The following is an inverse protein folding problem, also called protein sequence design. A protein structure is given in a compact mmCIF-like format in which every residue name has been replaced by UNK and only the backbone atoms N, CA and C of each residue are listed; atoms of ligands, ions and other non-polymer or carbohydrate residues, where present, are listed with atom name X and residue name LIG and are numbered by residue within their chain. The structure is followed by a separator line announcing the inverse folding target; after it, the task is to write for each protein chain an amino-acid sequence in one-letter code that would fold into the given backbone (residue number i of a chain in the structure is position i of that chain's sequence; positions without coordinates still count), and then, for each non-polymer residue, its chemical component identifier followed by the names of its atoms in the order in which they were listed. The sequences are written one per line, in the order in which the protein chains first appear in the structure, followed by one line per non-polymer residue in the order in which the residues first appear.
data_IF_761770422547
#
_entry.id   IF_761770422547
#
_cell.length_a   1.000
_cell.length_b   1.000
_cell.length_c   1.000
_cell.angle_alpha   90.00
_cell.angle_beta   90.00
_cell.angle_gamma   90.00
#
_symmetry.space_group_name_H-M   'P 1'
#
loop_
_entity.id
_entity.type
_entity.pdbx_description
1 polymer ?
#
# COMPACT_ATOMS: atom_id res chain seq x y z
N UNK A 1 26.41 11.96 15.92
CA UNK A 1 25.59 10.83 15.46
C UNK A 1 26.71 9.08 16.01
N UNK A 2 27.07 8.82 16.96
CA UNK A 2 27.56 7.79 17.15
C UNK A 2 26.54 6.26 16.86
N UNK A 3 26.06 5.94 15.80
CA UNK A 3 25.47 4.68 15.58
C UNK A 3 26.26 4.01 15.85
N UNK A 4 25.64 2.57 16.09
CA UNK A 4 26.84 1.84 16.77
C UNK A 4 26.27 0.75 15.71
N UNK A 5 26.97 -0.29 14.99
CA UNK A 5 26.40 -1.55 13.76
C UNK A 5 27.01 -2.79 14.93
N UNK A 6 25.89 -2.84 14.48
CA UNK A 6 24.70 -4.33 14.71
C UNK A 6 24.40 -4.22 16.24
N UNK A 7 24.09 -2.75 16.72
CA UNK A 7 23.15 -2.65 17.77
C UNK A 7 21.95 -2.10 17.84
N UNK A 8 20.57 -1.56 18.23
CA UNK A 8 20.01 -1.20 18.39
C UNK A 8 19.65 0.30 19.08
N UNK A 9 19.76 1.42 17.60
CA UNK A 9 19.77 2.60 18.19
C UNK A 9 18.89 3.18 18.20
N UNK A 10 18.08 3.57 19.12
CA UNK A 10 17.52 4.54 19.68
C UNK A 10 17.85 6.04 19.86
N UNK A 11 17.00 6.87 18.93
CA UNK A 11 16.58 8.57 18.77
C UNK A 11 15.47 8.83 19.81
N UNK A 12 16.33 9.33 21.34
CA UNK A 12 15.45 10.29 21.79
C UNK A 12 14.78 11.19 22.19
N UNK A 13 14.19 12.04 22.23
CA UNK A 13 13.80 13.47 22.86
C UNK A 13 14.03 13.75 24.07
N UNK A 14 14.68 14.18 24.51
CA UNK A 14 14.53 14.58 26.00
C UNK A 14 13.86 15.57 26.56
N UNK A 15 13.44 16.58 26.00
CA UNK A 15 12.51 17.44 26.04
C UNK A 15 11.19 16.55 26.44
N UNK A 16 10.80 15.90 26.00
CA UNK A 16 9.96 14.91 25.93
C UNK A 16 9.66 13.69 27.10
N UNK A 17 8.49 14.49 27.96
CA UNK A 17 8.11 14.09 29.06
C UNK A 17 7.04 12.92 29.36
N UNK A 18 7.16 11.52 28.66
CA UNK A 18 5.76 10.34 28.76
C UNK A 18 5.42 10.18 29.99
N UNK A 19 4.06 10.05 30.06
CA UNK A 19 3.63 9.42 31.46
C UNK A 19 2.39 8.35 30.65
N UNK A 20 3.25 7.60 30.29
CA UNK A 20 2.33 6.12 29.33
C UNK A 20 1.73 5.64 30.45
N UNK A 21 0.15 5.52 30.19
CA UNK A 21 -0.86 4.90 31.11
C UNK A 21 -1.57 3.26 30.02
N UNK A 22 -0.81 2.24 29.95
CA UNK A 22 -1.40 1.46 28.97
C UNK A 22 -2.39 0.57 29.19
N UNK A 23 -3.31 0.94 27.91
CA UNK A 23 -4.84 0.36 27.66
C UNK A 23 -5.85 1.22 28.02
N UNK A 24 -4.96 2.93 28.34
CA UNK A 24 -5.77 3.95 27.62
C UNK A 24 -5.42 4.83 26.55
N UNK A 25 -6.85 5.57 26.48
CA UNK A 25 -6.33 6.42 25.17
C UNK A 25 -6.05 7.88 26.03
N UNK A 26 -4.87 8.47 25.62
CA UNK A 26 -3.87 8.99 25.64
C UNK A 26 -3.95 9.98 24.49
N UNK A 27 -4.13 11.34 24.32
CA UNK A 27 -3.88 12.58 23.75
C UNK A 27 -2.66 12.38 23.51
N UNK A 28 -1.48 12.39 24.71
CA UNK A 28 0.06 12.93 24.85
C UNK A 28 0.34 11.52 24.03
N UNK A 29 0.13 10.46 24.13
CA UNK A 29 0.64 9.27 23.43
C UNK A 29 0.35 9.42 21.59
N UNK A 30 -0.46 10.38 21.72
CA UNK A 30 -1.37 10.73 19.92
C UNK A 30 -0.16 11.71 19.39
N UNK A 31 0.21 12.89 20.16
CA UNK A 31 1.45 13.84 19.92
C UNK A 31 2.36 13.09 19.31
N UNK A 32 2.74 12.14 20.47
CA UNK A 32 4.22 11.41 20.44
C UNK A 32 4.13 10.36 19.10
N UNK A 33 3.02 9.74 18.77
CA UNK A 33 2.76 9.16 17.35
C UNK A 33 3.30 9.80 16.20
N UNK A 34 2.48 11.34 16.26
CA UNK A 34 3.04 12.39 15.05
C UNK A 34 4.44 12.84 15.02
N UNK A 35 4.62 13.17 16.02
CA UNK A 35 6.31 13.24 16.05
C UNK A 35 7.33 12.54 15.96
N UNK A 36 6.72 11.41 16.02
CA UNK A 36 7.87 9.93 15.53
C UNK A 36 7.73 9.71 14.54
N UNK A 37 6.44 10.02 13.30
CA UNK A 37 6.20 9.90 12.25
C UNK A 37 6.97 11.24 11.52
N UNK A 38 6.89 12.26 11.91
CA UNK A 38 7.52 12.95 11.22
C UNK A 38 9.00 13.53 11.43
N UNK A 39 9.25 13.24 11.84
CA UNK A 39 11.21 12.89 12.46
C UNK A 39 11.75 11.49 11.72
N UNK A 40 10.78 10.40 11.60
CA UNK A 40 11.29 9.11 10.54
C UNK A 40 11.09 9.29 9.25
N UNK A 41 10.00 10.61 8.73
CA UNK A 41 9.98 10.73 7.23
C UNK A 41 11.41 11.92 6.95
N UNK A 42 11.06 12.99 7.69
CA UNK A 42 12.52 13.80 7.87
C UNK A 42 14.03 12.88 7.96
N UNK A 43 14.24 11.93 8.64
CA UNK A 43 15.31 10.87 8.30
C UNK A 43 15.36 10.57 7.02
N UNK A 44 14.27 9.61 6.64
CA UNK A 44 14.10 9.11 5.14
C UNK A 44 14.38 10.40 4.08
N UNK A 45 13.96 11.30 4.19
CA UNK A 45 13.94 12.19 3.11
C UNK A 45 15.56 13.39 3.07
N UNK A 46 16.14 13.03 4.30
CA UNK A 46 17.78 13.29 4.54
C UNK A 46 18.37 12.06 4.05
N UNK A 47 18.77 11.12 3.46
CA UNK A 47 19.35 9.95 3.09
C UNK A 47 19.87 9.35 4.44
N UNK A 48 18.92 9.24 5.62
CA UNK A 48 19.62 9.06 6.81
C UNK A 48 18.87 7.49 7.27
N UNK A 49 18.35 7.20 6.71
CA UNK A 49 17.41 5.61 7.05
C UNK A 49 16.70 5.62 5.15
N UNK A 50 17.11 4.11 5.19
CA UNK A 50 16.81 3.24 3.69
C UNK A 50 15.12 3.16 3.77
N UNK A 51 14.86 2.89 4.73
CA UNK A 51 13.18 2.35 4.96
C UNK A 51 12.52 3.09 6.24
N UNK A 52 11.74 2.86 5.84
CA UNK A 52 10.69 3.34 7.44
C UNK A 52 9.65 2.55 7.54
N UNK A 53 9.67 1.68 9.03
CA UNK A 53 9.39 0.60 9.58
C UNK A 53 7.75 0.80 10.35
N UNK A 54 6.68 1.81 10.37
CA UNK A 54 5.61 2.07 11.29
C UNK A 54 5.07 0.99 12.02
N UNK A 55 5.14 1.00 13.41
CA UNK A 55 3.91 -0.04 14.49
C UNK A 55 2.64 1.11 14.37
N UNK A 56 2.09 -0.06 14.96
CA UNK A 56 0.27 0.32 14.80
C UNK A 56 -0.31 1.78 15.70
N UNK A 57 -0.99 2.51 15.07
CA UNK A 57 -1.39 3.73 15.74
C UNK A 57 -2.66 3.41 16.44
N UNK A 58 -3.17 4.57 17.12
CA UNK A 58 -4.43 4.70 17.58
C UNK A 58 -5.09 5.77 16.84
N UNK A 59 -6.04 5.39 15.96
CA UNK A 59 -6.74 6.57 15.14
C UNK A 59 -7.22 7.77 15.32
N UNK A 60 -7.95 7.42 17.14
CA UNK A 60 -8.48 8.16 17.69
C UNK A 60 -7.80 9.20 17.85
N UNK A 61 -6.16 8.39 19.12
CA UNK A 61 -5.58 9.75 19.47
C UNK A 61 -4.44 10.42 19.13
N UNK A 62 -4.42 9.89 17.65
CA UNK A 62 -3.36 10.74 16.38
C UNK A 62 -4.17 11.61 16.17
N UNK A 63 -5.43 11.54 15.61
CA UNK A 63 -6.14 12.79 14.62
C UNK A 63 -5.90 14.02 15.98
N UNK A 64 -5.38 14.77 14.89
CA UNK A 64 -5.31 16.49 16.11
C UNK A 64 -5.77 17.55 14.53
N UNK A 65 -5.55 18.69 14.94
CA UNK A 65 -5.27 19.74 14.10
C UNK A 65 -4.03 19.88 13.19
N UNK A 66 -3.14 19.28 13.34
CA UNK A 66 -2.03 18.95 12.68
C UNK A 66 -1.88 17.58 11.95
N UNK A 67 -2.67 16.49 12.52
CA UNK A 67 -2.43 15.24 11.51
C UNK A 67 -3.83 14.75 11.27
N UNK A 68 -4.23 15.48 10.67
CA UNK A 68 -6.03 15.07 9.85
C UNK A 68 -5.91 13.92 8.94
N UNK A 69 -5.01 12.81 8.66
CA UNK A 69 -5.02 11.54 7.96
C UNK A 69 -5.47 10.96 8.56
N UNK A 70 -6.30 9.81 8.00
CA UNK A 70 -7.01 8.72 8.38
C UNK A 70 -6.03 7.09 8.63
N UNK A 71 -4.47 7.56 8.30
CA UNK A 71 -3.63 6.62 9.00
C UNK A 71 -1.77 6.85 8.20
N UNK A 72 -1.36 5.51 8.24
CA UNK A 72 0.04 6.29 7.68
C UNK A 72 -0.14 6.26 6.60
N UNK A 73 -0.63 5.33 5.54
CA UNK A 73 -1.09 5.44 4.05
C UNK A 73 -0.90 6.57 3.68
N UNK A 74 -2.10 7.70 3.82
CA UNK A 74 -2.42 8.44 3.40
C UNK A 74 -1.42 9.83 3.63
N UNK A 75 -1.36 9.80 5.22
CA UNK A 75 0.02 10.62 5.60
C UNK A 75 1.36 10.58 4.36
N UNK A 76 1.66 9.65 4.55
CA UNK A 76 3.22 8.85 3.75
C UNK A 76 2.54 9.54 2.27
N UNK A 77 1.63 8.87 1.68
CA UNK A 77 1.15 9.51 0.18
C UNK A 77 1.05 11.37 0.23
N UNK A 78 0.14 11.84 1.14
CA UNK A 78 0.86 13.74 1.28
C UNK A 78 2.30 13.56 1.14
N UNK A 79 3.05 13.39 1.67
CA UNK A 79 3.91 14.18 1.87
C UNK A 79 5.55 13.51 1.00
N UNK A 80 4.73 12.43 -0.01
CA UNK A 80 5.37 12.58 -1.66
C UNK A 80 4.83 13.21 -2.77
N UNK A 81 5.01 14.68 -2.97
CA UNK A 81 4.51 15.02 -4.18
C UNK A 81 4.83 14.34 -5.52
N UNK A 82 3.86 13.94 -6.54
CA UNK A 82 3.43 13.09 -7.09
C UNK A 82 4.10 11.68 -7.45
N UNK A 83 3.98 11.52 -5.96
CA UNK A 83 3.72 9.78 -5.92
C UNK A 83 2.41 10.04 -5.47
N UNK A 84 2.60 8.12 -6.53
CA UNK A 84 1.19 7.39 -6.12
C UNK A 84 1.52 5.94 -4.95
N UNK A 85 0.69 5.81 -3.80
CA UNK A 85 0.67 4.52 -3.16
C UNK A 85 -0.09 3.55 -3.52
N UNK A 86 0.42 2.35 -3.37
CA UNK A 86 -0.28 0.86 -3.53
C UNK A 86 0.19 -0.40 -2.17
N UNK A 87 -1.35 -0.68 -1.68
CA UNK A 87 -1.18 -1.82 -0.73
C UNK A 87 -0.74 -2.97 -1.32
N UNK A 88 0.48 -3.68 -0.74
CA UNK A 88 1.20 -4.06 -1.20
C UNK A 88 1.37 -5.47 0.39
N UNK A 89 0.57 -6.86 -0.06
CA UNK A 89 0.94 -7.73 1.10
C UNK A 89 1.64 -8.83 0.70
N UNK A 90 2.81 -9.56 1.72
CA UNK A 90 3.54 -10.10 1.20
C UNK A 90 3.65 -11.38 2.40
N UNK A 91 3.90 -12.80 1.17
CA UNK A 91 4.56 -13.87 2.51
C UNK A 91 5.96 -14.20 1.38
N UNK A 92 6.25 -15.35 2.44
CA UNK A 92 7.57 -16.38 1.38
C UNK A 92 6.87 -16.51 0.39
N UNK A 93 5.69 -17.09 0.30
CA UNK A 93 5.26 -18.12 -1.35
C UNK A 93 3.89 -17.19 -2.36
N UNK A 94 3.82 -15.36 -1.76
CA UNK A 94 2.87 -15.25 -2.44
C UNK A 94 2.88 -13.27 -2.10
N UNK A 95 2.83 -12.34 -3.35
CA UNK A 95 3.02 -11.00 -3.32
C UNK A 95 1.61 -10.74 -3.90
N UNK A 96 1.00 -10.03 -2.94
CA UNK A 96 -0.63 -9.50 -3.10
C UNK A 96 -0.52 -8.11 -3.76
N UNK A 97 -0.70 -7.47 -4.48
CA UNK A 97 -0.91 -6.19 -5.00
C UNK A 97 -2.61 -5.59 -4.77
N UNK A 98 -3.03 -4.51 -4.53
CA UNK A 98 -4.45 -4.34 -4.52
C UNK A 98 -4.88 -3.06 -5.19
N UNK A 99 -5.35 -2.90 -6.14
CA UNK A 99 -6.13 -1.91 -6.68
C UNK A 99 -6.39 -0.69 -6.21
N UNK A 100 -7.34 -0.96 -5.14
CA UNK A 100 -8.18 -0.40 -4.26
C UNK A 100 -7.57 -0.71 -2.71
N UNK A 101 -7.44 0.53 -2.28
CA UNK A 101 -7.34 0.36 -0.20
C UNK A 101 -8.60 0.04 0.44
N UNK A 102 -8.65 0.99 1.71
CA UNK A 102 -9.87 1.10 2.52
C UNK A 102 -10.58 2.41 1.61
N UNK A 103 -12.04 1.55 0.69
CA UNK A 103 -12.60 2.88 0.72
C UNK A 103 -13.94 1.86 0.83
N UNK A 104 -14.99 2.45 0.82
CA UNK A 104 -16.14 1.85 1.10
C UNK A 104 -16.79 0.85 -0.57
N UNK A 105 -17.31 -0.16 -0.29
CA UNK A 105 -17.79 -0.98 -1.45
C UNK A 105 -18.47 -0.13 -2.38
N UNK A 106 -19.44 1.09 -1.56
CA UNK A 106 -19.85 1.64 -2.85
C UNK A 106 -18.82 1.98 -3.55
N UNK A 107 -17.96 2.69 -3.08
CA UNK A 107 -17.03 3.52 -4.19
C UNK A 107 -16.36 3.08 -5.11
N UNK A 108 -15.70 1.60 -4.89
CA UNK A 108 -15.36 1.04 -5.96
C UNK A 108 -15.26 1.14 -7.49
N UNK A 109 -16.43 1.35 -7.53
CA UNK A 109 -16.62 1.26 -9.11
C UNK A 109 -16.25 2.74 -9.60
N UNK A 110 -16.02 3.97 -8.83
CA UNK A 110 -15.25 5.27 -9.42
C UNK A 110 -13.85 4.90 -9.56
N UNK A 111 -13.23 3.68 -9.19
CA UNK A 111 -11.48 3.55 -9.06
C UNK A 111 -11.64 2.74 -10.47
N UNK A 112 -12.38 1.84 -11.22
CA UNK A 112 -12.92 0.59 -11.91
C UNK A 112 -12.47 1.41 -13.45
N UNK A 113 -11.33 1.95 -14.24
CA UNK A 113 -11.31 2.49 -15.20
C UNK A 113 -10.46 2.35 -15.38
N UNK A 114 -9.60 2.67 -17.10
CA UNK A 114 -8.40 2.06 -17.22
C UNK A 114 -7.95 2.82 -17.17
N UNK A 115 -7.17 3.85 -16.89
CA UNK A 115 -6.16 4.95 -16.40
C UNK A 115 -5.65 4.49 -14.91
N UNK A 116 -6.89 4.61 -13.82
CA UNK A 116 -6.55 4.08 -12.59
C UNK A 116 -5.81 2.63 -12.55
N UNK A 117 -6.43 2.04 -13.09
CA UNK A 117 -5.78 0.27 -12.96
C UNK A 117 -4.45 0.43 -13.85
N UNK A 118 -4.28 0.71 -14.72
CA UNK A 118 -2.87 0.90 -15.93
C UNK A 118 -1.86 1.44 -14.66
N UNK A 119 -2.22 2.84 -13.77
CA UNK A 119 -1.04 3.27 -12.95
C UNK A 119 -0.87 2.27 -12.01
N UNK A 120 -1.67 1.74 -11.51
CA UNK A 120 -1.39 0.33 -10.27
C UNK A 120 -1.06 -0.47 -11.01
N UNK A 121 -0.94 -1.07 -12.16
CA UNK A 121 0.08 -2.42 -12.71
C UNK A 121 0.76 -1.80 -12.63
N UNK A 122 1.84 -0.78 -13.80
CA UNK A 122 2.74 -0.27 -13.79
C UNK A 122 3.67 0.07 -12.20
N UNK A 123 2.75 0.65 -10.93
CA UNK A 123 3.55 0.66 -9.81
C UNK A 123 3.83 -0.99 -9.12
N UNK A 124 2.53 -1.72 -9.27
CA UNK A 124 3.21 -3.17 -9.27
C UNK A 124 4.26 -3.44 -9.70
N UNK A 125 4.24 -3.77 -10.75
CA UNK A 125 5.35 -4.28 -11.81
C UNK A 125 6.41 -3.64 -11.55
N UNK A 126 6.50 -2.36 -11.06
CA UNK A 126 8.12 -1.20 -10.71
C UNK A 126 8.76 -1.93 -9.60
N UNK A 127 7.48 -2.03 -8.69
CA UNK A 127 7.43 -2.16 -7.21
C UNK A 127 8.14 -4.06 -6.94
N UNK A 128 7.84 -4.77 -8.16
CA UNK A 128 8.50 -6.25 -7.93
C UNK A 128 9.62 -6.11 -8.57
N UNK A 129 9.84 -5.37 -9.39
CA UNK A 129 11.43 -5.47 -9.96
C UNK A 129 12.41 -4.50 -8.99
N UNK A 130 11.88 -3.57 -8.41
CA UNK A 130 12.87 -2.48 -7.81
C UNK A 130 12.65 -3.11 -6.52
N UNK A 131 11.68 -3.42 -5.71
CA UNK A 131 12.27 -3.64 -4.52
C UNK A 131 12.12 -4.76 -4.25
N UNK A 132 11.38 -5.79 -5.10
CA UNK A 132 11.35 -7.41 -4.52
C UNK A 132 12.41 -8.12 -5.47
N UNK A 133 13.34 -7.09 -6.72
CA UNK A 133 13.85 -7.80 -6.99
C UNK A 133 13.64 -8.98 -8.32
N UNK A 134 12.71 -9.21 -8.39
CA UNK A 134 11.89 -10.51 -9.76
C UNK A 134 11.95 -9.31 -10.86
N UNK A 135 13.31 -10.15 -11.59
CA UNK A 135 13.87 -9.74 -12.97
C UNK A 135 11.94 -9.59 -14.14
N UNK A 136 11.66 -10.74 -14.00
CA UNK A 136 10.49 -10.89 -14.71
C UNK A 136 9.36 -11.60 -13.91
N UNK A 137 8.81 -10.09 -13.22
CA UNK A 137 7.35 -10.83 -12.63
C UNK A 137 6.08 -11.29 -13.31
N UNK A 138 5.63 -12.81 -13.11
CA UNK A 138 4.74 -13.13 -13.57
C UNK A 138 3.29 -12.69 -13.04
N UNK A 139 2.01 -12.08 -12.85
CA UNK A 139 1.42 -11.39 -12.38
C UNK A 139 -0.13 -12.28 -12.95
N UNK A 140 -0.60 -13.02 -12.13
CA UNK A 140 -2.34 -12.83 -12.26
C UNK A 140 -3.16 -11.87 -11.82
N UNK A 141 -3.88 -11.10 -12.48
CA UNK A 141 -4.85 -10.62 -11.98
C UNK A 141 -6.36 -10.87 -11.77
N UNK A 142 -6.80 -10.95 -11.04
CA UNK A 142 -8.16 -11.50 -10.77
C UNK A 142 -9.19 -10.37 -10.75
N UNK A 143 -10.24 -11.21 -11.25
CA UNK A 143 -11.51 -10.30 -11.81
C UNK A 143 -12.57 -9.93 -10.34
N UNK A 144 -12.92 -8.71 -10.86
CA UNK A 144 -13.85 -8.31 -9.66
C UNK A 144 -15.13 -8.86 -9.43
N UNK A 145 -16.07 -8.68 -10.12
CA UNK A 145 -16.80 -9.59 -10.35
C UNK A 145 -17.15 -11.07 -10.39
N UNK A 146 -18.09 -11.80 -9.61
CA UNK A 146 -17.96 -13.47 -9.57
C UNK A 146 -17.85 -14.43 -10.61
N UNK A 147 -17.50 -15.44 -10.80
CA UNK A 147 -16.28 -15.71 -11.93
C UNK A 147 -15.92 -15.42 -13.06
N UNK A 148 -15.62 -13.74 -12.52
CA UNK A 148 -14.51 -13.39 -13.73
C UNK A 148 -15.79 -12.51 -14.85
N UNK A 149 -17.16 -12.46 -14.14
CA UNK A 149 -18.10 -11.38 -14.82
C UNK A 149 -18.60 -12.36 -15.70
N UNK A 150 -18.44 -13.64 -16.41
CA UNK A 150 -19.25 -14.33 -17.21
C UNK A 150 -19.07 -14.04 -18.19
N UNK A 151 -18.39 -13.12 -18.82
CA UNK A 151 -18.50 -13.06 -20.45
C UNK A 151 -19.18 -11.68 -20.65
N UNK A 152 -19.70 -10.97 -19.45
CA UNK A 152 -20.26 -10.05 -19.17
C UNK A 152 -22.43 -9.90 -18.51
N UNK A 153 -21.97 -11.26 -18.16
CA UNK A 153 -23.47 -11.61 -18.21
C UNK A 153 -23.65 -10.89 -15.99
N UNK A 154 -22.87 -11.51 -15.36
CA UNK A 154 -22.36 -10.69 -14.36
C UNK A 154 -21.45 -9.36 -14.04
N UNK A 155 -21.35 -8.73 -14.86
CA UNK A 155 -20.62 -7.45 -14.91
C UNK A 155 -19.97 -7.45 -16.01
N UNK A 156 -19.47 -6.35 -16.83
CA UNK A 156 -18.80 -5.94 -17.65
C UNK A 156 -17.21 -5.22 -17.70
N UNK A 157 -16.92 -5.18 -16.61
CA UNK A 157 -15.24 -5.02 -15.93
C UNK A 157 -14.60 -5.45 -16.57
N UNK A 158 -14.07 -6.47 -16.56
CA UNK A 158 -13.38 -7.85 -16.79
C UNK A 158 -12.92 -7.71 -18.00
N UNK A 159 -14.29 -7.58 -19.07
CA UNK A 159 -14.49 -7.96 -20.31
C UNK A 159 -13.60 -6.36 -21.18
N UNK A 160 -14.54 -5.26 -20.63
CA UNK A 160 -14.62 -3.57 -20.99
C UNK A 160 -13.21 -3.11 -20.81
N UNK A 161 -12.83 -3.59 -19.61
CA UNK A 161 -11.54 -2.61 -18.68
C UNK A 161 -10.61 -3.63 -18.38
N UNK A 162 -10.36 -4.68 -18.03
CA UNK A 162 -9.42 -5.21 -17.18
C UNK A 162 -8.52 -6.39 -18.54
N UNK A 163 -9.53 -6.84 -19.23
CA UNK A 163 -8.94 -8.12 -20.25
C UNK A 163 -8.12 -7.32 -21.41
N UNK A 164 -8.45 -5.54 -21.63
CA UNK A 164 -7.95 -5.02 -22.69
C UNK A 164 -6.91 -4.45 -22.34
N UNK A 165 -6.86 -4.30 -20.72
CA UNK A 165 -5.43 -3.52 -20.52
C UNK A 165 -4.68 -4.84 -19.94
N UNK A 166 -4.92 -5.71 -19.53
CA UNK A 166 -4.02 -6.89 -19.69
C UNK A 166 -2.93 -7.31 -21.06
N UNK A 167 -4.27 -7.22 -21.91
CA UNK A 167 -3.69 -7.53 -23.65
C UNK A 167 -2.69 -6.29 -24.15
N UNK A 168 -2.57 -4.96 -23.73
CA UNK A 168 -2.10 -3.93 -23.99
C UNK A 168 -0.68 -3.69 -23.16
N UNK A 169 -0.78 -4.44 -21.68
CA UNK A 169 0.61 -4.52 -21.04
C UNK A 169 1.31 -5.80 -21.62
N UNK A 170 1.11 -7.10 -22.24
CA UNK A 170 1.35 -8.05 -22.71
C UNK A 170 2.12 -7.56 -24.01
N UNK A 171 1.65 -6.75 -24.52
CA UNK A 171 2.11 -6.09 -25.66
C UNK A 171 3.72 -5.42 -25.56
N UNK A 172 3.38 -4.50 -24.58
CA UNK A 172 4.45 -4.18 -23.68
C UNK A 172 5.69 -5.27 -23.28
N UNK A 173 5.58 -6.35 -23.21
CA UNK A 173 6.53 -7.84 -22.75
C UNK A 173 6.13 -7.38 -21.44
N UNK A 174 5.33 -7.37 -20.77
CA UNK A 174 4.97 -7.26 -19.45
C UNK A 174 3.66 -8.41 -19.28
N UNK A 175 3.93 -9.74 -18.10
CA UNK A 175 3.68 -10.67 -18.23
C UNK A 175 2.34 -10.47 -17.14
N UNK A 176 1.01 -10.26 -17.98
CA UNK A 176 -0.12 -10.74 -17.29
C UNK A 176 -0.79 -11.66 -17.55
N UNK A 177 -1.77 -12.47 -16.50
CA UNK A 177 -2.28 -13.21 -17.04
C UNK A 177 -3.89 -13.34 -16.34
N UNK A 178 -4.77 -13.57 -16.84
CA UNK A 178 -5.92 -13.09 -16.40
C UNK A 178 -7.36 -12.78 -17.45
N UNK A 179 -8.00 -11.99 -16.86
CA UNK A 179 -8.36 -12.10 -15.71
C UNK A 179 -9.54 -13.43 -14.99
N UNK A 180 -8.13 -13.57 -14.29
CA UNK A 180 -8.66 -15.10 -13.26
C UNK A 180 -10.18 -14.98 -11.96
N UNK A 181 -10.65 -16.17 -12.36
CA UNK A 181 -11.97 -16.39 -11.10
C UNK A 181 -11.47 -15.75 -9.53
N UNK A 182 -11.65 -14.94 -9.30
CA UNK A 182 -10.77 -14.70 -7.80
C UNK A 182 -11.54 -15.55 -6.38
N UNK A 183 -13.26 -16.00 -6.69
CA UNK A 183 -13.56 -17.22 -6.01
C UNK A 183 -13.01 -18.36 -6.14
N UNK A 184 -12.51 -18.94 -7.35
CA UNK A 184 -11.85 -20.58 -7.18
C UNK A 184 -10.60 -19.80 -7.31
N UNK A 185 -9.80 -19.01 -7.80
CA UNK A 185 -8.00 -18.92 -7.82
C UNK A 185 -7.22 -19.59 -6.81
N UNK A 186 -7.80 -19.56 -5.57
CA UNK A 186 -6.82 -20.46 -4.82
C UNK A 186 -7.38 -21.78 -4.39
N UNK A 187 -8.33 -22.18 -4.87
CA UNK A 187 -8.65 -23.99 -4.85
C UNK A 187 -8.15 -24.35 -5.89
N UNK A 188 -7.65 -23.72 -7.44
CA UNK A 188 -6.80 -24.66 -8.03
C UNK A 188 -5.81 -25.39 -7.28
N UNK A 189 -5.44 -26.67 -7.12
CA UNK A 189 -3.90 -26.93 -7.11
C UNK A 189 -3.39 -27.82 -8.22
#
# INVERSE_FOLDING_TARGET
NNLKENEINCYFDEKIKLNIKPGNIDNSAGKYSELSLYKSLKGYKNDLIDCLITLPISKINIHSETFKYPGHTEFLESEFVNSKSMMIMHSKELIIGFVTGHIPVTDINKYIHKDYISEKFDLFINSLKNDFKIIKPKIAVLGLNPHSGEDGLLGKEEKDIIKPLINKFNKENKLLFGPYSSDSFFGLK
#
